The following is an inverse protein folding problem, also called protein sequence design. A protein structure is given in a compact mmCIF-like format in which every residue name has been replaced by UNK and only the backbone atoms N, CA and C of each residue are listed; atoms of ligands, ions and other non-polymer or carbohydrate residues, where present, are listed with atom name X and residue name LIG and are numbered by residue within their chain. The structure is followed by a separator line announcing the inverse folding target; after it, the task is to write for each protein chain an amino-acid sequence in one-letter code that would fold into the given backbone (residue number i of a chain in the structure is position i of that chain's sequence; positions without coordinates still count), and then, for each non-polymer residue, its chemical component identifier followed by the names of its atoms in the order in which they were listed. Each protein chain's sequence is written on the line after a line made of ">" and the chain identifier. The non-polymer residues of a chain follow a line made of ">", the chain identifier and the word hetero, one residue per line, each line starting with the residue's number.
data_IF_262279696633
#
_entry.id   IF_262279696633
#
_cell.length_a   1.000
_cell.length_b   1.000
_cell.length_c   1.000
_cell.angle_alpha   90.00
_cell.angle_beta   90.00
_cell.angle_gamma   90.00
#
_symmetry.space_group_name_H-M   'P 1'
#
loop_
_entity.id
_entity.type
_entity.pdbx_description
1 polymer ?
#
# COMPACT_ATOMS: atom_id res chain seq x y z
N UNK A 1 11.43 -25.00 8.33
CA UNK A 1 11.88 -23.24 7.25
C UNK A 1 10.91 -22.95 6.39
N UNK A 2 9.84 -22.99 6.51
CA UNK A 2 8.90 -22.23 5.32
C UNK A 2 9.18 -20.95 5.62
N UNK A 3 9.33 -20.13 4.20
CA UNK A 3 9.20 -18.74 4.01
C UNK A 3 7.55 -18.68 3.69
N UNK A 4 7.10 -17.87 4.48
CA UNK A 4 6.46 -17.12 5.05
C UNK A 4 5.59 -16.31 3.44
N UNK A 5 5.19 -17.05 2.29
CA UNK A 5 4.36 -16.17 1.52
C UNK A 5 3.37 -14.82 1.60
N UNK A 6 4.14 -13.62 2.16
CA UNK A 6 3.48 -12.74 2.17
C UNK A 6 3.31 -12.14 1.28
N UNK A 7 1.54 -11.84 0.39
CA UNK A 7 0.99 -10.94 0.10
C UNK A 7 0.49 -9.59 0.51
N UNK A 8 0.58 -8.73 0.08
CA UNK A 8 0.20 -7.42 0.22
C UNK A 8 -1.29 -7.32 -0.38
N UNK A 9 -2.51 -6.46 -0.27
CA UNK A 9 -3.80 -5.79 -0.64
C UNK A 9 -3.22 -5.62 -1.83
N UNK A 10 -2.39 -4.88 -1.98
CA UNK A 10 -1.70 -3.99 -3.56
C UNK A 10 -2.26 -5.39 -4.49
N UNK A 11 -0.94 -6.23 -4.18
CA UNK A 11 -0.67 -7.45 -5.49
C UNK A 11 -2.00 -8.15 -5.14
N UNK A 12 -2.85 -8.30 -4.38
CA UNK A 12 -4.41 -9.44 -4.84
C UNK A 12 -5.09 -8.13 -5.57
N UNK A 13 -4.84 -6.84 -5.54
CA UNK A 13 -5.67 -5.94 -6.00
C UNK A 13 -5.17 -6.13 -7.80
N UNK A 14 -4.02 -5.99 -7.93
CA UNK A 14 -3.08 -5.97 -9.58
C UNK A 14 -3.84 -7.48 -9.40
N UNK A 15 -3.73 -8.60 -9.20
CA UNK A 15 -4.26 -9.96 -9.64
C UNK A 15 -5.40 -9.91 -10.13
N UNK A 16 -6.29 -9.17 -9.75
CA UNK A 16 -8.25 -8.81 -10.16
C UNK A 16 -7.86 -8.17 -11.38
N UNK A 17 -7.33 -7.16 -11.32
CA UNK A 17 -7.48 -5.87 -12.57
C UNK A 17 -6.43 -6.47 -13.92
N UNK A 18 -5.05 -7.13 -13.56
CA UNK A 18 -4.52 -7.11 -14.84
C UNK A 18 -2.91 -8.47 -14.24
N UNK A 19 -2.96 -9.82 -14.56
CA UNK A 19 -2.02 -10.34 -13.91
C UNK A 19 -0.26 -9.58 -14.20
N UNK A 20 -0.49 -9.03 -15.61
CA UNK A 20 0.99 -8.26 -16.32
C UNK A 20 1.20 -7.10 -15.72
N UNK A 21 0.44 -6.69 -14.30
CA UNK A 21 0.64 -5.38 -13.56
C UNK A 21 1.09 -6.22 -12.52
N UNK A 22 0.53 -7.10 -12.12
CA UNK A 22 1.02 -7.73 -10.94
C UNK A 22 2.57 -8.50 -11.17
N UNK A 23 2.89 -9.03 -12.50
CA UNK A 23 4.07 -9.34 -12.95
C UNK A 23 5.32 -7.99 -12.72
N UNK A 24 4.93 -7.49 -13.43
CA UNK A 24 6.01 -6.06 -13.12
C UNK A 24 5.98 -5.50 -11.36
N UNK A 25 5.40 -5.85 -10.83
CA UNK A 25 5.08 -4.88 -9.56
C UNK A 25 5.81 -6.12 -9.04
N UNK A 26 5.69 -6.97 -8.61
CA UNK A 26 6.88 -8.21 -8.13
C UNK A 26 8.07 -8.60 -8.58
N UNK A 27 8.51 -7.83 -9.59
CA UNK A 27 9.88 -7.74 -10.28
C UNK A 27 10.36 -6.11 -9.82
N UNK A 28 9.69 -5.13 -9.09
CA UNK A 28 9.90 -3.83 -8.58
C UNK A 28 9.76 -3.14 -9.87
N UNK A 29 9.25 -3.48 -10.63
CA UNK A 29 9.40 -2.31 -12.04
C UNK A 29 7.77 -1.53 -11.99
N UNK A 30 8.07 -0.85 -11.36
CA UNK A 30 6.92 0.17 -10.68
C UNK A 30 6.26 1.12 -12.04
N UNK A 31 5.19 0.89 -13.08
CA UNK A 31 4.47 1.89 -13.86
C UNK A 31 3.64 2.71 -13.52
N UNK A 32 3.22 2.62 -12.42
CA UNK A 32 2.46 3.56 -11.96
C UNK A 32 2.80 5.05 -11.30
N UNK A 33 3.84 5.29 -11.29
CA UNK A 33 4.32 6.83 -10.82
C UNK A 33 3.67 7.83 -11.36
N UNK A 34 3.71 7.70 -12.90
CA UNK A 34 2.92 8.91 -13.24
C UNK A 34 1.32 9.01 -13.51
N UNK A 35 0.67 8.79 -12.41
CA UNK A 35 -0.64 8.57 -12.18
C UNK A 35 -0.96 9.57 -10.89
N UNK A 36 -1.59 10.58 -11.98
CA UNK A 36 -2.05 11.35 -10.60
C UNK A 36 -2.98 11.11 -9.64
N UNK A 37 -3.53 10.04 -9.76
CA UNK A 37 -4.76 9.30 -8.75
C UNK A 37 -3.36 8.57 -7.92
N UNK A 38 -2.17 8.04 -8.25
CA UNK A 38 -1.97 7.33 -7.22
C UNK A 38 -0.88 8.25 -6.61
N UNK A 39 -0.63 9.67 -6.91
CA UNK A 39 0.24 10.93 -6.37
C UNK A 39 -1.10 11.27 -5.47
N UNK A 40 -1.99 11.56 -5.87
CA UNK A 40 -2.97 12.04 -4.60
C UNK A 40 -3.61 10.98 -3.25
N UNK A 41 -3.64 9.42 -3.85
CA UNK A 41 -3.35 9.02 -2.77
C UNK A 41 -2.57 8.94 -1.88
N UNK A 42 -0.68 8.95 -2.26
CA UNK A 42 0.03 8.80 -1.29
C UNK A 42 -0.03 10.17 -0.30
N UNK A 43 -0.45 11.36 -1.01
CA UNK A 43 -0.54 12.75 -0.53
C UNK A 43 -1.80 12.40 0.32
N UNK A 44 -2.66 11.78 0.51
CA UNK A 44 -3.71 11.54 1.19
C UNK A 44 -3.15 10.50 2.63
N UNK A 45 -2.90 9.80 2.39
CA UNK A 45 -2.01 8.57 3.21
C UNK A 45 -0.75 9.35 4.13
N UNK A 46 -0.61 10.18 3.84
CA UNK A 46 0.44 10.72 4.13
C UNK A 46 -0.02 11.86 5.47
N UNK A 47 -1.18 12.22 5.11
CA UNK A 47 -2.07 13.54 5.88
C UNK A 47 -3.37 12.81 6.92
N UNK A 48 -3.59 12.06 6.44
CA UNK A 48 -4.92 11.16 7.27
C UNK A 48 -4.85 10.51 8.69
N UNK A 49 -3.52 10.49 8.69
CA UNK A 49 -3.15 9.80 10.02
C UNK A 49 -2.32 10.79 10.82
N UNK A 50 -2.40 12.39 11.14
CA UNK A 50 -1.68 13.30 11.98
C UNK A 50 -1.92 13.14 13.23
N UNK A 51 -3.54 13.04 13.70
CA UNK A 51 -4.50 13.16 14.83
C UNK A 51 -4.26 12.12 15.85
N UNK A 52 -3.88 10.71 15.16
CA UNK A 52 -3.85 9.76 16.07
C UNK A 52 -2.89 9.37 16.74
N UNK A 53 -2.13 9.79 16.75
CA UNK A 53 -0.84 9.78 17.46
C UNK A 53 -1.04 10.02 19.02
N UNK A 54 -1.49 10.61 19.41
CA UNK A 54 -2.44 11.43 20.31
C UNK A 54 -3.32 10.77 21.30
N UNK A 55 -4.22 10.14 20.79
CA UNK A 55 -4.99 9.78 21.50
C UNK A 55 -4.84 8.23 21.82
N UNK A 56 -3.95 6.96 21.10
CA UNK A 56 -3.23 6.24 21.18
C UNK A 56 -2.38 5.68 22.69
N UNK A 57 -1.90 7.42 23.29
CA UNK A 57 -1.08 7.54 24.26
C UNK A 57 -2.06 7.83 25.52
N UNK A 58 -3.14 8.58 25.74
CA UNK A 58 -4.14 9.01 26.83
C UNK A 58 -5.43 8.11 27.24
N UNK A 59 -5.25 6.42 26.72
CA UNK A 59 -6.04 5.28 26.88
C UNK A 59 -5.57 4.50 27.95
N UNK A 60 -4.51 4.94 28.81
CA UNK A 60 -3.68 4.00 30.17
C UNK A 60 -5.07 3.11 30.22
N UNK A 61 -4.34 1.49 30.38
CA UNK A 61 -4.76 0.46 31.30
C UNK A 61 -4.29 1.25 32.54
#
# INVERSE_FOLDING_TARGET
>A
MYMSIRFTGTEVNYYFLCKKKLWYFSHDIQIEQGSDAVYLGKLIHENSYQREKDVFLNWGC
#
